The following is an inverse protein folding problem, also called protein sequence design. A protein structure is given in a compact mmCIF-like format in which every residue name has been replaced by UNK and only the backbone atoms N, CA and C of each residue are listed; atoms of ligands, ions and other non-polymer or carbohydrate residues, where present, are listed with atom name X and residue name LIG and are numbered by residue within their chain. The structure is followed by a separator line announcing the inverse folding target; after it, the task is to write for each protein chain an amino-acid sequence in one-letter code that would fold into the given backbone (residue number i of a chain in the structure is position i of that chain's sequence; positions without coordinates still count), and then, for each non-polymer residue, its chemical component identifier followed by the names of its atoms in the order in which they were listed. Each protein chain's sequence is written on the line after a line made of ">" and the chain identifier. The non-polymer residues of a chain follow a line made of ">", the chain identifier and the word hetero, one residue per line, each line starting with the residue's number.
data_IF_175670794613
#
_entry.id   IF_175670794613
#
_cell.length_a   1.000
_cell.length_b   1.000
_cell.length_c   1.000
_cell.angle_alpha   90.00
_cell.angle_beta   90.00
_cell.angle_gamma   90.00
#
_symmetry.space_group_name_H-M   'P 1'
#
loop_
_entity.id
_entity.type
_entity.pdbx_description
1 polymer ?
#
# COMPACT_ATOMS: atom_id res chain seq x y z
N UNK A 1 -20.23 21.26 9.57
CA UNK A 1 -20.95 19.72 9.42
C UNK A 1 -22.00 19.48 10.73
N UNK A 2 -21.34 19.04 12.09
CA UNK A 2 -22.63 18.84 12.73
C UNK A 2 -23.24 19.90 14.01
N UNK A 3 -22.34 21.11 14.08
CA UNK A 3 -22.90 22.04 14.69
C UNK A 3 -23.65 22.73 13.73
N UNK A 4 -24.13 22.83 12.37
CA UNK A 4 -24.74 23.00 11.16
C UNK A 4 -25.90 22.28 11.08
N UNK A 5 -26.63 21.06 11.53
CA UNK A 5 -27.07 20.13 11.98
C UNK A 5 -28.21 20.61 12.92
N UNK A 6 -27.51 21.26 13.65
CA UNK A 6 -28.45 21.05 14.95
C UNK A 6 -29.65 21.61 14.74
N UNK A 7 -29.63 23.34 13.97
CA UNK A 7 -30.68 24.14 14.29
C UNK A 7 -31.94 23.18 13.48
N UNK A 8 -31.30 22.51 12.02
CA UNK A 8 -31.92 21.77 11.27
C UNK A 8 -33.35 20.77 11.56
N UNK A 9 -32.18 20.26 13.13
CA UNK A 9 -32.91 18.69 13.87
C UNK A 9 -33.79 19.69 14.83
N UNK A 10 -33.79 20.25 14.67
CA UNK A 10 -34.96 21.32 16.07
C UNK A 10 -35.51 21.63 15.85
N UNK A 11 -35.93 22.58 14.32
CA UNK A 11 -36.72 22.62 13.75
C UNK A 11 -37.57 21.59 13.05
N UNK A 12 -37.10 20.22 12.64
CA UNK A 12 -38.02 19.63 12.11
C UNK A 12 -38.87 19.03 13.34
N UNK A 13 -37.93 18.86 14.94
CA UNK A 13 -38.70 18.34 15.78
C UNK A 13 -39.86 19.18 16.34
N UNK A 14 -39.75 20.16 15.61
CA UNK A 14 -40.85 22.06 16.24
C UNK A 14 -40.02 21.87 17.59
N UNK A 15 -39.03 21.70 17.95
CA UNK A 15 -38.67 22.20 19.30
C UNK A 15 -38.09 23.73 18.99
N UNK A 16 -38.77 24.49 20.27
CA UNK A 16 -38.41 26.12 20.07
C UNK A 16 -37.54 26.58 21.11
N UNK A 17 -36.75 26.05 21.64
CA UNK A 17 -35.75 26.12 22.96
C UNK A 17 -34.57 26.86 22.76
N UNK A 18 -34.21 28.19 23.58
CA UNK A 18 -32.92 28.16 24.00
C UNK A 18 -31.90 27.27 23.95
N UNK A 19 -30.89 27.26 23.87
CA UNK A 19 -29.85 26.29 24.04
C UNK A 19 -28.48 26.73 23.76
N UNK A 20 -27.38 26.36 24.62
CA UNK A 20 -25.85 26.70 24.61
C UNK A 20 -25.37 25.81 24.53
N UNK A 21 -24.16 26.42 23.17
CA UNK A 21 -23.22 25.29 22.92
C UNK A 21 -21.69 25.31 23.50
N UNK A 22 -21.12 24.51 24.51
CA UNK A 22 -20.04 24.16 25.06
C UNK A 22 -19.12 23.20 24.32
N UNK A 23 -18.08 23.79 24.45
CA UNK A 23 -17.36 22.05 23.77
C UNK A 23 -16.47 21.86 24.99
N UNK A 24 -16.03 20.45 24.90
CA UNK A 24 -15.48 19.88 26.25
C UNK A 24 -13.99 19.71 25.97
N UNK A 25 -13.60 20.62 27.23
CA UNK A 25 -12.39 21.12 27.19
C UNK A 25 -11.25 19.82 26.87
N UNK A 26 -11.36 18.54 27.04
CA UNK A 26 -10.51 17.36 27.24
C UNK A 26 -11.43 16.08 26.98
N UNK A 27 -11.57 15.37 26.61
CA UNK A 27 -12.19 14.07 26.22
C UNK A 27 -12.45 13.44 24.58
N UNK A 28 -12.39 12.13 24.87
CA UNK A 28 -12.93 11.38 23.39
C UNK A 28 -14.81 11.21 23.96
N UNK A 29 -15.04 10.41 22.72
CA UNK A 29 -15.96 9.60 23.27
C UNK A 29 -16.45 9.37 24.31
N UNK A 30 -15.85 8.75 25.35
CA UNK A 30 -15.85 8.34 26.63
C UNK A 30 -15.92 7.33 26.86
N UNK A 31 -15.05 6.52 27.81
CA UNK A 31 -14.57 5.09 28.79
C UNK A 31 -15.52 4.93 29.41
N UNK A 32 -15.53 3.46 29.93
CA UNK A 32 -16.35 3.44 31.55
C UNK A 32 -15.00 3.45 32.24
N UNK A 33 -15.34 4.22 33.61
CA UNK A 33 -13.91 3.59 34.55
C UNK A 33 -14.37 2.72 35.62
N UNK A 34 -12.86 2.54 36.10
CA UNK A 34 -13.13 1.49 37.26
C UNK A 34 -14.08 1.74 38.20
N UNK A 35 -14.31 3.29 38.55
CA UNK A 35 -15.39 3.58 39.76
C UNK A 35 -16.66 3.57 39.13
N UNK A 36 -16.82 2.77 37.49
CA UNK A 36 -18.16 3.07 37.13
C UNK A 36 -18.71 4.43 36.85
N UNK A 37 -18.17 5.23 36.53
CA UNK A 37 -18.65 6.24 36.09
C UNK A 37 -17.83 6.66 34.70
N UNK A 38 -18.39 6.93 33.91
CA UNK A 38 -18.22 7.82 32.51
C UNK A 38 -17.25 8.59 31.95
N UNK A 39 -15.98 8.53 31.06
CA UNK A 39 -15.69 10.05 30.52
C UNK A 39 -15.91 10.51 29.87
N UNK A 40 -15.41 11.94 29.59
CA UNK A 40 -15.69 11.91 27.78
C UNK A 40 -17.16 12.63 27.62
N UNK A 41 -17.43 12.56 26.55
CA UNK A 41 -18.95 12.41 26.09
C UNK A 41 -19.89 11.85 26.87
N UNK A 42 -19.62 10.54 27.09
CA UNK A 42 -20.66 10.06 27.36
C UNK A 42 -20.68 10.59 29.13
N UNK A 43 -19.87 10.87 30.01
CA UNK A 43 -19.89 11.30 31.30
C UNK A 43 -20.60 12.75 31.55
N UNK A 44 -20.10 13.67 30.41
CA UNK A 44 -21.07 14.66 30.35
C UNK A 44 -22.78 14.42 30.37
N UNK A 45 -22.99 13.29 29.64
CA UNK A 45 -24.45 12.90 29.37
C UNK A 45 -25.15 11.88 30.62
N UNK A 46 -24.43 11.01 30.54
CA UNK A 46 -25.10 10.06 32.25
C UNK A 46 -24.54 10.90 33.49
N UNK A 47 -23.96 12.12 33.78
CA UNK A 47 -24.29 13.30 34.47
C UNK A 47 -24.93 13.87 34.31
N UNK A 48 -26.10 14.32 33.65
CA UNK A 48 -26.76 15.23 33.44
C UNK A 48 -26.21 16.50 33.21
N UNK A 49 -24.57 16.89 32.85
CA UNK A 49 -24.48 17.76 32.82
C UNK A 49 -24.65 18.57 31.05
N UNK A 50 -24.71 17.78 30.15
CA UNK A 50 -25.74 18.00 28.89
C UNK A 50 -26.77 17.28 28.83
N UNK A 51 -27.53 17.61 28.10
CA UNK A 51 -28.78 17.34 27.39
C UNK A 51 -28.78 16.47 25.83
N UNK A 52 -27.94 17.23 25.26
CA UNK A 52 -27.77 16.42 23.93
C UNK A 52 -26.14 16.42 23.77
N UNK A 53 -25.39 15.63 22.76
CA UNK A 53 -24.26 15.64 22.18
C UNK A 53 -24.19 15.16 21.23
N UNK A 54 -23.93 16.17 20.48
CA UNK A 54 -23.53 16.68 18.70
C UNK A 54 -22.23 16.09 18.80
N UNK A 55 -21.56 14.78 18.99
CA UNK A 55 -20.84 14.04 18.77
C UNK A 55 -20.29 12.86 18.03
N UNK A 56 -19.12 12.61 17.06
CA UNK A 56 -19.48 11.59 15.94
C UNK A 56 -18.91 10.53 16.81
N UNK A 57 -19.84 9.80 17.54
CA UNK A 57 -19.58 8.79 18.90
C UNK A 57 -20.41 7.23 18.22
N UNK A 58 -18.96 6.34 18.10
CA UNK A 58 -19.24 4.80 17.81
C UNK A 58 -20.35 4.12 19.05
N UNK A 59 -21.51 3.93 18.60
CA UNK A 59 -22.23 3.21 19.36
C UNK A 59 -21.91 1.52 19.94
N UNK A 60 -21.24 1.43 20.90
CA UNK A 60 -21.20 0.55 21.37
C UNK A 60 -22.02 -0.23 22.00
N UNK A 61 -21.80 -1.32 22.39
CA UNK A 61 -23.33 -2.06 23.56
C UNK A 61 -23.35 -1.46 24.97
N UNK A 62 -22.22 -1.14 25.39
CA UNK A 62 -21.56 -0.62 26.71
C UNK A 62 -22.46 0.99 26.76
N UNK A 63 -22.10 1.55 25.63
CA UNK A 63 -22.85 3.08 25.74
C UNK A 63 -23.92 2.85 25.44
N UNK A 64 -24.86 2.36 24.55
CA UNK A 64 -26.11 2.08 24.18
C UNK A 64 -27.30 1.55 25.65
N UNK A 65 -26.32 1.07 26.49
CA UNK A 65 -27.54 1.12 27.65
C UNK A 65 -27.35 1.61 28.71
N UNK A 66 -26.46 3.23 28.14
CA UNK A 66 -26.36 3.93 29.33
C UNK A 66 -26.56 5.26 28.70
N UNK A 67 -26.73 5.46 27.37
CA UNK A 67 -27.46 6.62 26.75
C UNK A 67 -28.65 5.80 25.63
N UNK A 68 -29.79 6.93 25.91
CA UNK A 68 -30.67 7.20 24.04
C UNK A 68 -29.66 7.82 23.08
N UNK A 69 -28.94 6.79 21.88
CA UNK A 69 -28.74 7.38 20.74
C UNK A 69 -29.96 7.38 19.47
N UNK A 70 -29.66 8.45 18.69
CA UNK A 70 -30.66 8.73 17.59
C UNK A 70 -30.42 7.05 16.67
N UNK A 71 -31.15 6.96 15.84
CA UNK A 71 -30.55 5.64 14.78
C UNK A 71 -29.12 6.08 13.75
N UNK A 72 -28.20 5.38 13.72
CA UNK A 72 -26.68 5.79 13.46
C UNK A 72 -27.20 6.41 11.85
N UNK A 73 -26.37 7.30 11.83
CA UNK A 73 -26.79 8.21 10.35
C UNK A 73 -25.14 8.42 9.59
N UNK A 74 -24.23 7.22 10.00
CA UNK A 74 -23.11 7.38 9.53
C UNK A 74 -22.58 5.78 9.44
N UNK A 75 -22.17 4.85 8.89
CA UNK A 75 -21.56 3.53 8.84
C UNK A 75 -20.04 3.66 8.74
N UNK A 76 -19.31 3.22 10.29
CA UNK A 76 -17.84 3.38 10.21
C UNK A 76 -17.31 2.20 10.59
N UNK A 77 -16.49 2.27 9.62
CA UNK A 77 -15.25 1.23 10.25
C UNK A 77 -14.31 1.69 10.70
N UNK A 78 -12.98 0.99 11.05
CA UNK A 78 -11.98 0.86 11.61
C UNK A 78 -11.15 1.15 10.38
N UNK A 79 -9.62 2.18 10.01
CA UNK A 79 -8.86 2.09 9.48
C UNK A 79 -7.86 2.35 9.61
N UNK A 80 -6.53 2.04 8.93
CA UNK A 80 -4.68 2.25 9.70
C UNK A 80 -4.65 3.62 9.09
N UNK A 81 -4.02 4.15 8.87
CA UNK A 81 -3.40 5.75 8.72
C UNK A 81 -1.70 5.29 8.53
N UNK A 82 -1.11 4.21 7.87
CA UNK A 82 0.22 4.17 7.41
C UNK A 82 1.11 5.00 6.71
N UNK A 83 2.49 5.20 6.82
CA UNK A 83 3.33 5.87 5.80
C UNK A 83 3.44 5.19 4.60
N UNK A 84 3.16 5.53 3.59
CA UNK A 84 3.67 4.75 2.12
C UNK A 84 5.32 5.03 1.71
N UNK A 85 5.99 4.16 1.35
CA UNK A 85 7.25 4.37 1.49
C UNK A 85 7.55 3.66 0.01
N UNK A 86 7.93 4.40 -0.83
CA UNK A 86 8.89 4.52 -1.78
C UNK A 86 9.85 3.16 -2.08
N UNK A 87 9.64 2.09 -2.70
CA UNK A 87 10.37 1.21 -2.61
C UNK A 87 11.69 1.21 -3.35
N UNK A 88 12.71 2.13 -2.77
CA UNK A 88 14.34 2.43 -4.02
C UNK A 88 14.89 1.51 -4.01
N UNK A 89 15.14 0.28 -4.66
CA UNK A 89 15.82 -0.76 -5.05
C UNK A 89 16.68 -0.38 -6.05
N UNK A 90 18.24 -0.30 -5.55
CA UNK A 90 19.24 -0.05 -6.86
C UNK A 90 19.44 -0.95 -7.84
N UNK A 91 18.86 -2.03 -7.72
CA UNK A 91 18.39 -3.03 -8.20
C UNK A 91 17.39 -3.38 -9.18
N UNK A 92 16.57 -2.31 -9.62
CA UNK A 92 14.90 -2.20 -10.21
C UNK A 92 15.30 -2.40 -11.49
N UNK A 93 16.09 -2.20 -12.01
CA UNK A 93 16.75 -2.68 -13.71
C UNK A 93 16.44 -3.74 -13.70
N UNK A 94 16.70 -4.58 -12.80
CA UNK A 94 16.23 -6.74 -13.33
C UNK A 94 15.14 -6.81 -12.86
N UNK A 95 14.08 -5.70 -12.53
CA UNK A 95 13.01 -5.89 -12.18
C UNK A 95 11.85 -6.59 -12.91
N UNK A 96 12.20 -6.48 -14.71
CA UNK A 96 11.42 -6.30 -15.80
C UNK A 96 11.48 -8.23 -15.89
N UNK A 97 12.41 -8.83 -15.46
CA UNK A 97 12.01 -10.46 -16.09
C UNK A 97 12.59 -11.19 -14.40
N UNK A 98 12.17 -12.41 -14.32
CA UNK A 98 12.32 -13.27 -13.28
C UNK A 98 13.67 -14.03 -13.13
N UNK A 99 14.39 -14.48 -12.57
CA UNK A 99 15.66 -15.40 -12.59
C UNK A 99 15.68 -15.91 -13.57
N UNK A 100 14.55 -16.93 -13.92
CA UNK A 100 14.14 -17.98 -14.56
C UNK A 100 14.43 -17.50 -16.11
N UNK A 101 13.61 -16.39 -16.73
CA UNK A 101 13.69 -15.69 -17.63
C UNK A 101 14.85 -15.09 -17.81
N UNK A 102 16.12 -14.83 -17.11
CA UNK A 102 17.37 -14.32 -17.20
C UNK A 102 17.97 -15.45 -17.97
N UNK A 103 18.20 -16.22 -17.46
CA UNK A 103 18.47 -17.73 -17.48
C UNK A 103 18.28 -18.40 -18.98
N UNK A 104 17.28 -18.09 -19.39
CA UNK A 104 16.01 -18.36 -20.64
C UNK A 104 17.00 -17.61 -21.97
N UNK A 105 16.93 -15.96 -21.45
CA UNK A 105 17.41 -15.16 -22.41
C UNK A 105 18.74 -15.31 -22.78
N UNK A 106 19.71 -15.51 -21.73
CA UNK A 106 20.90 -16.12 -21.66
C UNK A 106 20.89 -17.35 -22.84
N UNK A 107 20.48 -18.64 -22.49
CA UNK A 107 20.62 -19.40 -23.15
C UNK A 107 20.17 -19.25 -24.86
N UNK A 108 18.80 -18.11 -25.12
CA UNK A 108 18.51 -17.77 -26.21
C UNK A 108 19.12 -17.16 -26.98
N UNK A 109 20.05 -16.21 -26.54
CA UNK A 109 21.34 -15.73 -26.94
C UNK A 109 22.81 -16.57 -27.35
N UNK A 110 22.87 -17.24 -26.23
CA UNK A 110 23.80 -17.98 -26.80
C UNK A 110 23.41 -19.48 -27.90
N UNK A 111 22.26 -20.12 -27.66
CA UNK A 111 21.81 -20.75 -29.32
C UNK A 111 22.50 -19.50 -30.04
N UNK A 112 20.94 -18.73 -30.43
CA UNK A 112 21.64 -17.74 -31.53
C UNK A 112 23.17 -17.85 -32.35
N UNK A 113 23.48 -17.43 -31.19
CA UNK A 113 25.36 -16.96 -31.61
C UNK A 113 25.88 -18.43 -32.27
N UNK A 114 25.39 -19.43 -31.23
CA UNK A 114 25.83 -20.80 -31.77
C UNK A 114 25.03 -20.91 -33.26
N UNK A 115 24.10 -20.99 -33.25
CA UNK A 115 23.58 -21.41 -35.06
C UNK A 115 23.63 -20.82 -35.58
N UNK A 116 24.17 -19.21 -35.47
CA UNK A 116 25.03 -18.56 -36.52
C UNK A 116 26.41 -18.86 -37.10
N UNK A 117 27.21 -19.33 -35.70
CA UNK A 117 28.50 -19.79 -36.20
C UNK A 117 28.48 -20.93 -36.54
N UNK A 118 27.72 -22.34 -36.28
CA UNK A 118 27.56 -23.29 -36.83
C UNK A 118 27.15 -23.21 -38.39
N UNK A 119 25.55 -22.27 -39.12
CA UNK A 119 25.52 -22.13 -40.18
C UNK A 119 26.74 -21.36 -40.75
N UNK A 120 27.18 -20.87 -40.20
CA UNK A 120 28.77 -19.99 -40.99
C UNK A 120 29.53 -21.07 -41.61
N UNK A 121 30.01 -22.00 -40.23
CA UNK A 121 31.18 -23.05 -40.70
C UNK A 121 30.16 -23.98 -41.56
N UNK A 122 29.30 -24.37 -41.79
CA UNK A 122 29.06 -25.34 -42.78
C UNK A 122 28.44 -24.78 -43.81
N UNK A 123 28.13 -23.30 -44.38
CA UNK A 123 28.48 -22.83 -45.15
C UNK A 123 29.58 -22.05 -45.90
N UNK A 124 30.47 -21.80 -44.95
CA UNK A 124 32.31 -22.06 -45.39
C UNK A 124 32.83 -23.59 -46.02
N UNK A 125 32.42 -24.30 -45.51
CA UNK A 125 32.98 -25.92 -45.48
C UNK A 125 32.17 -26.47 -46.69
N UNK A 126 31.09 -26.36 -46.97
CA UNK A 126 30.52 -26.82 -48.36
C UNK A 126 30.48 -25.56 -49.41
N UNK A 127 31.30 -24.60 -48.99
CA UNK A 127 31.56 -23.95 -50.11
C UNK A 127 33.10 -23.57 -50.43
N UNK A 128 33.99 -23.69 -49.05
CA UNK A 128 35.89 -24.46 -49.79
C UNK A 128 35.24 -25.60 -50.72
N UNK A 129 34.39 -26.74 -50.61
CA UNK A 129 34.29 -27.81 -51.43
C UNK A 129 34.04 -27.62 -52.65
N UNK A 130 32.80 -26.80 -52.91
CA UNK A 130 32.42 -26.76 -53.84
C UNK A 130 33.14 -25.40 -55.37
N UNK A 131 34.06 -24.69 -54.20
CA UNK A 131 35.08 -23.86 -54.86
C UNK A 131 36.33 -24.98 -55.31
N UNK A 132 36.70 -25.62 -54.86
CA UNK A 132 37.51 -26.70 -55.18
C UNK A 132 37.41 -27.74 -55.98
N UNK A 133 35.82 -27.63 -56.70
CA UNK A 133 35.76 -28.45 -57.49
C UNK A 133 35.59 -27.75 -58.59
N UNK A 134 34.98 -26.51 -58.95
CA UNK A 134 35.09 -25.50 -59.99
C UNK A 134 36.26 -24.67 -60.11
N UNK A 135 37.62 -24.52 -59.12
CA UNK A 135 38.42 -23.73 -59.47
C UNK A 135 40.30 -24.15 -59.49
N UNK A 136 39.91 -25.75 -59.45
CA UNK A 136 41.35 -26.68 -59.40
C UNK A 136 42.75 -26.02 -59.36
N UNK A 137 43.06 -26.07 -58.12
CA UNK A 137 44.32 -25.37 -57.37
C UNK A 137 45.14 -24.56 -58.80
N UNK A 138 44.70 -23.29 -58.50
CA UNK A 138 45.33 -22.44 -59.06
C UNK A 138 44.55 -21.19 -59.42
N UNK A 139 43.17 -20.68 -59.30
CA UNK A 139 42.36 -19.59 -59.50
C UNK A 139 41.86 -19.34 -58.08
N UNK A 140 42.18 -17.55 -57.80
CA UNK A 140 41.97 -16.74 -56.86
C UNK A 140 40.38 -16.47 -57.04
N UNK A 141 39.75 -17.21 -55.69
CA UNK A 141 38.08 -16.98 -55.63
C UNK A 141 37.89 -15.12 -55.37
N UNK A 142 36.71 -14.52 -56.17
CA UNK A 142 36.52 -13.50 -55.46
C UNK A 142 36.47 -13.23 -54.34
N UNK A 143 36.95 -12.44 -54.08
CA UNK A 143 36.79 -11.99 -52.63
C UNK A 143 35.31 -10.63 -52.05
N UNK A 144 34.26 -11.00 -52.20
CA UNK A 144 32.95 -10.92 -51.92
C UNK A 144 33.16 -10.32 -50.15
N UNK A 145 32.79 -9.15 -50.05
CA UNK A 145 32.40 -7.97 -48.89
C UNK A 145 31.25 -8.82 -47.87
N UNK A 146 31.42 -10.26 -47.46
CA UNK A 146 30.81 -11.20 -46.32
C UNK A 146 30.64 -10.68 -44.93
N UNK A 147 31.85 -9.97 -44.51
CA UNK A 147 32.03 -9.75 -43.15
C UNK A 147 30.74 -8.78 -42.56
N UNK A 148 30.44 -7.64 -43.87
CA UNK A 148 29.06 -6.70 -43.69
C UNK A 148 28.16 -7.22 -43.40
N UNK A 149 28.02 -8.82 -44.26
CA UNK A 149 26.07 -9.26 -43.93
C UNK A 149 26.31 -9.86 -42.67
N UNK A 150 27.19 -10.31 -41.87
CA UNK A 150 27.29 -11.40 -40.69
C UNK A 150 27.22 -10.23 -39.80
N UNK A 151 28.16 -9.12 -39.67
CA UNK A 151 27.84 -8.09 -38.98
C UNK A 151 26.43 -7.21 -38.80
N UNK A 152 25.49 -7.21 -39.75
CA UNK A 152 24.62 -6.75 -40.12
C UNK A 152 23.28 -7.47 -39.17
N UNK A 153 23.40 -8.67 -39.78
CA UNK A 153 22.43 -9.78 -38.85
C UNK A 153 22.54 -9.18 -37.11
N UNK A 154 23.88 -9.27 -36.86
CA UNK A 154 24.24 -9.57 -35.39
C UNK A 154 23.94 -7.71 -35.30
N UNK A 155 24.00 -6.91 -35.74
CA UNK A 155 23.56 -5.82 -35.11
C UNK A 155 21.76 -5.63 -35.14
N UNK A 156 21.65 -6.18 -36.10
CA UNK A 156 19.54 -5.99 -36.17
C UNK A 156 19.43 -7.13 -34.84
N UNK A 157 20.13 -7.81 -34.59
CA UNK A 157 19.46 -8.85 -33.12
C UNK A 157 19.49 -8.05 -32.09
N UNK A 158 20.96 -7.53 -32.20
CA UNK A 158 21.44 -6.96 -30.57
C UNK A 158 20.15 -5.58 -30.65
N UNK A 159 20.05 -4.84 -31.57
CA UNK A 159 19.23 -3.53 -31.38
C UNK A 159 17.66 -3.99 -31.28
N UNK A 160 17.28 -5.46 -31.35
CA UNK A 160 15.71 -6.21 -31.13
C UNK A 160 15.96 -6.27 -29.82
N UNK A 161 16.75 -6.83 -29.29
CA UNK A 161 16.76 -7.13 -27.53
C UNK A 161 17.27 -6.36 -26.65
N UNK A 162 17.85 -5.20 -27.16
CA UNK A 162 17.83 -4.14 -26.30
C UNK A 162 16.76 -2.94 -26.82
N UNK A 163 16.01 -3.01 -27.45
CA UNK A 163 14.71 -2.27 -27.53
C UNK A 163 13.75 -3.06 -26.31
N UNK A 164 13.38 -4.05 -26.95
CA UNK A 164 12.59 -4.89 -26.29
C UNK A 164 13.17 -4.77 -24.45
N UNK A 165 13.71 -5.13 -24.05
CA UNK A 165 14.72 -4.71 -22.65
C UNK A 165 14.53 -3.33 -22.03
N UNK A 166 14.42 -2.30 -23.20
CA UNK A 166 14.20 -0.73 -23.03
C UNK A 166 12.77 -0.39 -22.66
N UNK A 167 12.19 -1.39 -23.70
CA UNK A 167 10.33 -0.89 -23.08
C UNK A 167 9.88 -1.35 -22.34
N UNK A 168 10.64 -2.90 -22.04
CA UNK A 168 9.79 -3.48 -20.85
C UNK A 168 10.36 -2.75 -19.21
N UNK A 169 11.59 -2.54 -19.31
CA UNK A 169 12.00 -1.58 -18.33
C UNK A 169 11.17 -0.50 -17.78
N UNK A 170 10.82 0.16 -19.04
CA UNK A 170 10.06 1.40 -18.76
C UNK A 170 8.44 1.43 -18.70
N UNK A 171 8.14 0.22 -19.04
CA UNK A 171 6.91 -0.16 -18.77
C UNK A 171 7.02 -0.67 -17.34
N UNK A 172 7.77 -1.38 -16.55
CA UNK A 172 7.68 -1.62 -15.08
C UNK A 172 7.96 -0.84 -14.22
N UNK A 173 8.90 0.34 -15.08
CA UNK A 173 9.43 1.67 -13.87
C UNK A 173 7.86 2.93 -14.21
N UNK A 174 7.29 2.84 -15.35
CA UNK A 174 5.78 3.23 -15.33
C UNK A 174 5.08 2.85 -14.06
N UNK A 175 4.96 2.00 -13.69
CA UNK A 175 4.24 1.29 -12.28
C UNK A 175 4.81 1.58 -11.19
N UNK A 176 4.37 3.18 -10.97
CA UNK A 176 4.66 3.14 -9.22
C UNK A 176 3.89 2.42 -8.68
N UNK A 177 5.19 1.57 -7.67
CA UNK A 177 4.81 0.51 -6.65
C UNK A 177 4.73 1.40 -5.21
N UNK A 178 3.82 1.51 -4.85
CA UNK A 178 3.43 2.37 -3.55
C UNK A 178 3.18 1.11 -2.81
N UNK A 179 4.13 0.86 -2.35
CA UNK A 179 4.60 -0.51 -0.96
C UNK A 179 3.84 -0.42 0.55
N UNK A 180 2.62 -0.28 0.66
CA UNK A 180 2.06 -0.24 1.48
C UNK A 180 2.71 -1.42 2.21
N UNK A 181 3.56 -1.23 3.66
CA UNK A 181 4.14 -2.34 3.90
C UNK A 181 3.20 -3.19 5.30
N UNK A 182 2.47 -2.17 5.55
CA UNK A 182 1.23 -2.91 6.22
C UNK A 182 -0.17 -2.55 5.95
N UNK A 183 -0.74 -3.34 5.75
CA UNK A 183 -2.28 -3.52 5.32
C UNK A 183 -3.40 -3.95 6.21
N UNK A 184 -2.75 -5.22 6.62
CA UNK A 184 -3.82 -5.77 7.96
C UNK A 184 -3.23 -5.82 9.45
N UNK A 185 -3.52 -6.07 10.40
CA UNK A 185 -3.71 -5.67 11.78
C UNK A 185 -2.81 -7.09 11.74
N UNK A 186 -2.40 -8.44 11.25
CA UNK A 186 -1.97 -9.66 11.14
C UNK A 186 -0.48 -8.47 10.97
N UNK A 187 -0.21 -7.66 9.76
CA UNK A 187 1.14 -7.42 9.29
C UNK A 187 1.64 -6.51 10.14
N UNK A 188 0.72 -5.66 11.01
CA UNK A 188 1.44 -4.53 12.24
C UNK A 188 1.75 -6.03 13.09
N UNK A 189 0.99 -6.91 13.47
CA UNK A 189 1.79 -7.60 14.34
C UNK A 189 2.68 -8.20 13.97
N UNK A 190 3.51 -8.83 12.52
CA UNK A 190 4.38 -9.06 12.35
C UNK A 190 5.27 -8.29 12.32
N UNK A 191 5.15 -6.85 11.79
CA UNK A 191 6.04 -6.11 12.25
C UNK A 191 6.89 -5.77 13.30
N UNK A 192 5.99 -5.92 14.51
CA UNK A 192 6.61 -5.55 15.98
C UNK A 192 6.31 -4.18 16.21
N UNK A 193 6.38 -3.43 15.32
CA UNK A 193 6.66 -1.97 15.70
C UNK A 193 4.92 -1.25 16.27
N UNK A 194 5.14 -0.21 17.16
CA UNK A 194 4.40 0.60 18.11
C UNK A 194 3.34 1.10 17.11
N UNK A 195 1.85 1.06 17.39
CA UNK A 195 0.98 1.26 16.25
C UNK A 195 0.15 2.62 17.52
N UNK A 196 -0.76 4.16 17.21
CA UNK A 196 -1.16 5.04 17.85
C UNK A 196 -2.66 4.72 17.72
N UNK A 197 -3.30 4.71 18.24
CA UNK A 197 -5.10 4.68 18.77
C UNK A 197 -5.32 5.99 19.23
N UNK A 198 -6.61 6.87 18.83
CA UNK A 198 -7.08 7.88 19.81
C UNK A 198 -7.56 7.26 21.45
N UNK A 199 -7.48 8.10 22.37
CA UNK A 199 -6.77 8.59 23.63
C UNK A 199 -8.37 8.26 24.08
N UNK A 200 -9.23 7.71 25.23
CA UNK A 200 -10.32 7.49 25.44
C UNK A 200 -11.66 6.68 24.02
N UNK A 201 -11.23 6.45 23.05
CA UNK A 201 -12.07 5.80 22.25
C UNK A 201 -12.38 4.47 21.96
N UNK A 202 -13.72 4.41 21.22
CA UNK A 202 -14.03 3.13 20.74
C UNK A 202 -12.70 1.69 20.21
N UNK A 203 -11.76 3.05 19.72
CA UNK A 203 -10.36 2.15 18.84
C UNK A 203 -10.18 1.20 19.71
N UNK A 204 -9.56 2.38 20.97
CA UNK A 204 -8.74 1.60 22.18
C UNK A 204 -8.81 0.62 23.39
N UNK A 205 -10.37 1.31 23.38
CA UNK A 205 -11.49 0.19 24.18
C UNK A 205 -11.87 -1.35 23.94
N UNK A 206 -11.48 -1.39 22.48
CA UNK A 206 -11.53 -2.60 21.15
C UNK A 206 -10.51 -3.35 21.99
N UNK A 207 -9.26 -2.47 21.73
CA UNK A 207 -7.70 -3.51 21.30
C UNK A 207 -7.48 -3.97 23.09
N UNK A 208 -7.95 -3.14 23.77
CA UNK A 208 -8.16 -3.37 25.95
C UNK A 208 -8.57 -4.44 25.84
N UNK A 209 -10.07 -4.61 25.91
CA UNK A 209 -10.86 -5.52 25.87
C UNK A 209 -11.75 -6.56 24.87
N UNK A 210 -10.86 -6.90 23.73
CA UNK A 210 -11.05 -7.68 22.39
C UNK A 210 -10.30 -8.84 23.09
N UNK A 211 -11.23 -10.08 22.40
CA UNK A 211 -11.12 -11.55 22.93
C UNK A 211 -10.59 -11.96 21.32
N UNK A 212 -9.85 -10.94 20.37
CA UNK A 212 -9.18 -12.10 19.23
C UNK A 212 -7.77 -11.31 19.59
N UNK A 213 -6.85 -12.94 19.35
CA UNK A 213 -5.82 -12.90 19.93
C UNK A 213 -4.74 -12.27 19.03
N UNK A 214 -5.35 -11.85 17.42
CA UNK A 214 -4.74 -10.45 17.16
C UNK A 214 -4.60 -9.32 17.93
N UNK A 215 -5.82 -8.30 17.87
CA UNK A 215 -5.50 -7.17 18.87
C UNK A 215 -5.16 -7.32 20.30
N UNK A 216 -5.87 -8.54 20.93
CA UNK A 216 -5.03 -8.70 22.24
C UNK A 216 -3.50 -8.68 22.52
N UNK A 217 -2.58 -9.52 21.54
CA UNK A 217 -1.66 -9.09 21.34
C UNK A 217 -0.93 -8.30 20.89
N UNK A 218 -1.47 -7.17 20.26
CA UNK A 218 -1.46 -5.69 19.60
C UNK A 218 -1.21 -4.99 20.76
N UNK A 219 -2.01 -5.34 22.19
CA UNK A 219 -2.46 -4.33 23.04
C UNK A 219 -1.00 -3.35 23.93
N UNK A 220 0.03 -4.51 24.04
CA UNK A 220 1.35 -3.88 24.29
C UNK A 220 2.05 -2.98 23.37
N UNK A 221 1.70 -2.88 22.08
CA UNK A 221 2.79 -2.15 20.97
C UNK A 221 1.53 -0.81 20.74
N UNK A 222 0.40 -0.60 21.65
CA UNK A 222 -0.25 0.28 21.14
C UNK A 222 -0.22 1.91 22.42
N UNK A 223 0.02 2.16 21.88
CA UNK A 223 0.44 4.41 21.99
C UNK A 223 -0.95 5.20 21.81
N UNK A 224 -1.98 5.57 23.01
CA UNK A 224 -2.91 6.54 22.81
C UNK A 224 -2.35 8.08 22.17
N UNK A 225 -3.00 8.68 21.66
CA UNK A 225 -2.86 10.15 21.47
C UNK A 225 -4.32 10.78 21.83
N UNK A 226 -4.35 11.72 22.84
CA UNK A 226 -5.09 13.32 22.73
C UNK A 226 -5.29 13.71 21.07
N UNK A 227 -4.43 14.28 20.91
CA UNK A 227 -4.32 14.77 19.85
C UNK A 227 -4.25 13.96 17.97
N UNK A 228 -5.22 14.15 17.03
CA UNK A 228 -4.41 13.10 15.81
C UNK A 228 -3.30 14.07 15.10
N UNK A 229 -3.78 15.08 15.16
CA UNK A 229 -2.31 15.59 14.80
C UNK A 229 -1.05 15.37 15.22
N UNK A 230 -0.87 14.68 16.29
CA UNK A 230 0.59 14.65 17.03
C UNK A 230 0.67 12.99 16.17
N UNK A 231 -0.55 11.88 16.08
CA UNK A 231 -0.50 10.60 16.02
C UNK A 231 0.45 10.87 14.61
N UNK A 232 -0.59 11.67 13.59
CA UNK A 232 -0.01 11.86 12.52
C UNK A 232 1.46 12.58 12.26
N UNK A 233 1.72 13.09 12.80
CA UNK A 233 3.44 13.62 12.96
C UNK A 233 3.95 12.42 12.72
N UNK A 234 3.91 11.70 13.84
CA UNK A 234 4.64 10.61 14.75
C UNK A 234 4.36 8.92 13.13
N UNK A 235 3.28 9.04 12.60
CA UNK A 235 3.25 7.84 11.17
C UNK A 235 4.45 8.71 10.16
N UNK A 236 4.32 9.84 9.98
CA UNK A 236 4.84 10.61 8.93
C UNK A 236 6.42 10.83 9.68
N UNK A 237 7.35 10.49 10.82
CA UNK A 237 8.46 10.29 11.10
C UNK A 237 8.63 9.08 10.72
N UNK A 238 7.68 7.97 11.10
CA UNK A 238 8.42 6.53 11.25
C UNK A 238 8.41 5.82 12.65
N UNK A 239 7.84 7.25 13.81
CA UNK A 239 8.04 6.57 14.72
C UNK A 239 6.59 5.51 15.25
N UNK A 240 6.03 5.34 14.76
CA UNK A 240 4.49 4.93 15.18
C UNK A 240 4.69 4.32 13.72
N UNK A 241 4.26 2.76 13.19
CA UNK A 241 4.18 2.28 12.33
C UNK A 241 2.51 2.55 11.60
N UNK A 242 2.14 3.00 12.20
CA UNK A 242 0.61 2.94 11.86
C UNK A 242 -0.67 3.82 13.14
N UNK A 243 -1.62 4.40 12.48
CA UNK A 243 -2.60 5.20 13.39
C UNK A 243 -3.66 4.11 12.94
N UNK A 244 -4.87 4.02 13.90
CA UNK A 244 -6.08 3.21 13.66
C UNK A 244 -6.71 4.53 14.61
N UNK A 245 -8.03 4.14 13.40
CA UNK A 245 -8.99 5.02 13.83
C UNK A 245 -9.77 4.94 13.35
N UNK A 246 -11.15 5.75 13.63
CA UNK A 246 -12.54 5.16 13.31
C UNK A 246 -12.29 6.30 11.91
N UNK A 247 -13.13 5.46 10.43
CA UNK A 247 -12.96 6.16 9.24
C UNK A 247 -14.58 6.26 9.18
N UNK A 248 -15.01 7.09 8.78
CA UNK A 248 -16.25 7.55 8.21
C UNK A 248 -16.39 6.58 6.83
N UNK A 249 -17.42 5.63 6.36
CA UNK A 249 -17.42 4.74 5.62
C UNK A 249 -18.22 5.02 4.55
N UNK A 250 -17.34 6.02 3.11
CA UNK A 250 -17.75 5.43 2.17
C UNK A 250 -17.01 4.69 1.48
N UNK A 251 -17.60 3.38 0.21
CA UNK A 251 -16.56 2.33 0.04
C UNK A 251 -15.39 2.76 -0.83
N UNK A 252 -14.45 2.60 -1.42
CA UNK A 252 -13.68 3.54 -2.44
C UNK A 252 -14.83 3.45 -3.73
#
# INVERSE_FOLDING_TARGET
>A
MLIELLPRMLEAARINRPYQLYQLPSGGGGSLLANGSWSGVMGELTARRADLAMFPLTLTSARSQAISATVPFLDSGYAMLVKITQQDNAYSFLLPFQRDTWLLILAALAAVILTATLLHSWTRRARHAALERQYGLGREAPRRRRHERVMQHGIETTVITLSAYTANLTANLTVSRLGVSIQTLADLKRSGNMFGVPFDSSVSKYFRASNDGVANSLQASMVEYRDQAAAVRDVRSGAIAAYVTDFPGGAP
#
